data_IF_267078547161
#
_entry.id   IF_267078547161
#
_cell.length_a   1.000
_cell.length_b   1.000
_cell.length_c   1.000
_cell.angle_alpha   90.00
_cell.angle_beta   90.00
_cell.angle_gamma   90.00
#
_symmetry.space_group_name_H-M   'P 1'
#
loop_
_entity.id
_entity.type
_entity.pdbx_description
1 polymer ?
#
# COMPACT_ATOMS: atom_id res chain seq x y z
N UNK A 1 13.38 -19.42 13.57
CA UNK A 1 13.88 -18.61 12.40
C UNK A 1 13.25 -16.93 12.69
N UNK A 2 14.50 -16.69 13.13
CA UNK A 2 13.79 -14.47 13.08
C UNK A 2 13.29 -14.25 11.81
N UNK A 3 12.81 -13.39 12.33
CA UNK A 3 11.63 -12.27 11.49
C UNK A 3 12.59 -11.72 10.15
N UNK A 4 13.72 -11.20 10.30
CA UNK A 4 15.31 -11.40 9.36
C UNK A 4 15.16 -12.35 8.13
N UNK A 5 15.31 -13.54 8.81
CA UNK A 5 15.92 -14.73 8.09
C UNK A 5 15.03 -15.29 7.17
N UNK A 6 13.66 -14.79 7.94
CA UNK A 6 11.82 -15.30 6.97
C UNK A 6 11.98 -14.31 6.07
N UNK A 7 12.07 -12.52 6.30
CA UNK A 7 12.04 -11.60 5.16
C UNK A 7 13.09 -11.92 4.37
N UNK A 8 14.22 -12.17 4.60
CA UNK A 8 15.19 -12.89 3.59
C UNK A 8 15.23 -13.80 2.83
N UNK A 9 14.86 -14.62 3.05
CA UNK A 9 13.82 -16.55 2.39
C UNK A 9 12.75 -15.87 1.51
N UNK A 10 12.09 -14.89 1.57
CA UNK A 10 10.69 -14.66 0.92
C UNK A 10 11.02 -13.34 -0.44
N UNK A 11 12.60 -12.54 0.20
CA UNK A 11 13.32 -11.96 -0.61
C UNK A 11 13.67 -12.47 -1.76
N UNK A 12 14.54 -13.24 -1.42
CA UNK A 12 15.18 -14.45 -2.39
C UNK A 12 14.36 -14.93 -3.91
N UNK A 13 12.71 -15.33 -3.50
CA UNK A 13 12.15 -15.86 -4.35
C UNK A 13 11.96 -14.73 -5.58
N UNK A 14 11.96 -14.90 -7.26
CA UNK A 14 11.69 -14.37 -8.50
C UNK A 14 13.40 -13.83 -8.81
N UNK A 15 14.07 -14.22 -8.01
CA UNK A 15 15.72 -13.77 -8.29
C UNK A 15 15.46 -12.73 -9.17
N UNK A 16 16.36 -12.15 -9.73
CA UNK A 16 17.07 -10.87 -10.01
C UNK A 16 17.49 -9.76 -9.21
N UNK A 17 17.41 -8.04 -9.44
CA UNK A 17 17.42 -7.35 -8.52
C UNK A 17 15.90 -7.33 -7.95
N UNK A 18 16.28 -6.84 -6.61
CA UNK A 18 15.00 -6.83 -5.87
C UNK A 18 13.67 -8.01 -5.73
N UNK A 19 12.64 -7.67 -4.74
CA UNK A 19 11.47 -8.58 -5.54
C UNK A 19 10.92 -8.41 -6.16
N UNK A 20 10.03 -9.93 -7.31
CA UNK A 20 10.00 -10.13 -8.41
C UNK A 20 8.72 -10.86 -8.05
N UNK A 21 7.48 -10.82 -7.36
CA UNK A 21 6.57 -11.68 -7.38
C UNK A 21 5.24 -10.80 -7.19
N UNK A 22 4.93 -10.77 -8.62
CA UNK A 22 3.65 -9.85 -9.33
C UNK A 22 2.50 -10.83 -8.80
N UNK A 23 1.41 -9.94 -9.03
CA UNK A 23 0.27 -11.07 -8.25
C UNK A 23 0.16 -11.99 -9.59
N UNK A 24 -0.44 -13.06 -8.76
CA UNK A 24 -0.73 -14.24 -10.14
C UNK A 24 0.61 -15.07 -11.03
N UNK A 25 1.75 -14.90 -10.21
CA UNK A 25 3.18 -15.17 -10.69
C UNK A 25 3.24 -16.64 -10.08
N UNK A 26 4.24 -17.72 -10.35
CA UNK A 26 4.51 -18.58 -9.59
C UNK A 26 5.00 -18.45 -8.63
N UNK A 27 6.35 -17.26 -8.52
CA UNK A 27 6.73 -16.56 -7.35
C UNK A 27 5.66 -16.31 -6.35
N UNK A 28 5.13 -15.15 -6.88
CA UNK A 28 3.72 -15.29 -5.44
C UNK A 28 2.96 -16.39 -4.80
N UNK A 29 2.95 -17.27 -5.59
CA UNK A 29 2.49 -18.83 -4.98
C UNK A 29 3.46 -19.44 -4.20
N UNK A 30 4.75 -19.84 -4.74
CA UNK A 30 5.66 -20.00 -3.96
C UNK A 30 6.32 -19.30 -3.01
N UNK A 31 5.76 -18.05 -2.90
CA UNK A 31 5.70 -17.18 -1.55
C UNK A 31 4.64 -17.18 -0.01
N UNK A 32 3.47 -17.68 -0.98
CA UNK A 32 2.32 -18.04 0.06
C UNK A 32 2.91 -19.83 0.37
N UNK A 33 2.83 -20.42 -0.61
CA UNK A 33 3.67 -22.15 0.12
C UNK A 33 4.23 -21.78 1.23
N UNK A 34 5.59 -21.05 0.80
CA UNK A 34 6.55 -21.01 2.17
C UNK A 34 5.85 -20.45 3.36
N UNK A 35 5.15 -19.31 2.92
CA UNK A 35 4.38 -18.84 4.37
C UNK A 35 3.62 -20.34 5.16
N UNK A 36 2.78 -20.33 4.47
CA UNK A 36 2.15 -21.79 4.73
C UNK A 36 2.90 -22.96 5.57
N UNK A 37 4.02 -23.38 5.11
CA UNK A 37 4.86 -24.28 5.73
C UNK A 37 5.07 -23.66 7.15
N UNK A 38 5.63 -22.24 7.41
CA UNK A 38 5.55 -21.58 8.71
C UNK A 38 4.23 -21.58 9.36
N UNK A 39 3.11 -21.57 9.24
CA UNK A 39 2.19 -21.39 10.06
C UNK A 39 2.00 -22.76 10.61
N UNK A 40 1.95 -23.73 9.50
CA UNK A 40 1.94 -25.09 9.94
C UNK A 40 3.27 -25.34 11.06
N UNK A 41 4.35 -25.17 10.96
CA UNK A 41 5.29 -25.23 11.73
C UNK A 41 5.03 -24.47 13.43
N UNK A 42 4.37 -23.48 13.19
CA UNK A 42 3.67 -22.33 14.07
C UNK A 42 2.55 -23.30 14.93
N UNK A 43 2.09 -24.65 14.44
CA UNK A 43 0.99 -25.30 15.01
C UNK A 43 -0.31 -24.61 14.00
N UNK A 44 -0.32 -24.04 13.81
CA UNK A 44 -1.66 -23.10 13.25
C UNK A 44 -2.69 -23.91 11.80
N UNK A 45 -3.45 -24.12 12.18
CA UNK A 45 -4.85 -24.29 11.11
C UNK A 45 -4.60 -23.75 9.73
N UNK A 46 -3.80 -24.35 8.47
CA UNK A 46 -4.09 -23.75 7.59
C UNK A 46 -4.51 -23.83 6.54
N UNK A 47 -5.35 -22.24 6.00
CA UNK A 47 -6.91 -22.54 5.35
C UNK A 47 -5.95 -21.32 3.95
N UNK A 48 -6.91 -21.68 2.84
CA UNK A 48 -6.78 -20.75 1.83
C UNK A 48 -8.26 -20.61 1.20
N UNK A 49 -8.60 -19.08 1.06
CA UNK A 49 -10.04 -18.63 0.71
C UNK A 49 -10.26 -18.96 -1.04
N UNK A 50 -11.54 -19.15 -1.33
CA UNK A 50 -11.67 -18.90 -2.74
C UNK A 50 -11.08 -18.12 -3.83
N UNK A 51 -10.55 -17.07 -2.70
CA UNK A 51 -9.76 -16.06 -3.85
C UNK A 51 -7.96 -16.04 -3.45
N UNK A 52 -7.89 -17.46 -2.83
CA UNK A 52 -6.43 -17.43 -2.78
C UNK A 52 -5.25 -16.74 -1.40
N UNK A 53 -6.53 -16.09 -0.79
CA UNK A 53 -5.84 -15.81 0.66
C UNK A 53 -5.37 -16.86 1.75
N UNK A 54 -4.23 -16.58 2.08
CA UNK A 54 -3.87 -17.31 2.99
C UNK A 54 -3.97 -17.16 4.28
N UNK A 55 -4.48 -17.92 5.29
CA UNK A 55 -4.70 -18.18 6.55
C UNK A 55 -4.04 -19.38 7.62
N UNK A 56 -3.75 -18.25 8.59
CA UNK A 56 -3.11 -19.13 9.64
C UNK A 56 -3.94 -19.15 11.10
N UNK A 57 -4.93 -19.98 11.07
CA UNK A 57 -5.71 -19.78 12.24
C UNK A 57 -5.40 -20.41 13.48
N UNK A 58 -5.70 -19.85 15.05
CA UNK A 58 -6.01 -19.96 15.85
C UNK A 58 -7.24 -20.87 16.21
N UNK A 59 -7.80 -21.61 17.45
CA UNK A 59 -8.32 -22.36 17.05
C UNK A 59 -9.98 -21.42 17.93
N UNK A 60 -9.78 -20.84 17.91
CA UNK A 60 -10.40 -19.24 18.65
C UNK A 60 -11.40 -18.86 17.45
N UNK A 61 -12.96 -18.50 17.81
CA UNK A 61 -13.87 -17.95 16.95
C UNK A 61 -13.99 -16.34 17.32
N UNK A 62 -14.29 -15.48 16.34
CA UNK A 62 -14.39 -14.18 16.48
C UNK A 62 -12.66 -13.54 16.23
N UNK A 63 -11.81 -13.84 16.15
CA UNK A 63 -10.71 -13.85 15.80
C UNK A 63 -10.06 -12.21 15.76
N UNK A 64 -9.01 -11.92 16.19
CA UNK A 64 -7.85 -10.61 15.89
C UNK A 64 -7.33 -10.81 14.21
N UNK A 65 -7.58 -10.38 13.32
CA UNK A 65 -6.37 -10.99 11.98
C UNK A 65 -4.68 -9.94 11.91
N UNK A 66 -4.23 -10.43 11.74
CA UNK A 66 -2.78 -9.74 11.52
C UNK A 66 -2.07 -10.31 10.76
N UNK A 67 -1.88 -9.21 9.56
CA UNK A 67 -1.42 -9.84 8.13
C UNK A 67 -1.18 -8.36 7.43
N UNK A 68 -0.63 -8.83 5.91
CA UNK A 68 -0.57 -8.07 4.88
C UNK A 68 -0.60 -8.85 3.58
N UNK A 69 0.36 -8.75 3.14
CA UNK A 69 0.14 -8.87 1.17
C UNK A 69 1.87 -9.52 1.21
N UNK A 70 1.85 -10.64 -0.05
CA UNK A 70 3.05 -11.13 -0.14
C UNK A 70 3.65 -10.78 -1.65
N UNK A 71 2.54 -10.65 -2.67
CA UNK A 71 3.04 -9.65 -4.07
C UNK A 71 3.86 -8.70 -4.11
N UNK A 72 4.52 -8.43 -5.09
CA UNK A 72 5.21 -7.26 -4.91
C UNK A 72 5.21 -6.77 -6.27
N UNK A 73 5.63 -5.11 -6.49
CA UNK A 73 5.83 -4.82 -7.85
C UNK A 73 7.32 -5.15 -8.45
N UNK A 74 7.69 -5.34 -9.71
CA UNK A 74 9.10 -5.99 -10.22
C UNK A 74 10.02 -4.60 -9.47
N UNK A 75 11.20 -5.34 -8.85
CA UNK A 75 12.34 -4.62 -8.44
C UNK A 75 11.90 -4.39 -7.07
N UNK A 76 10.73 -4.70 -6.49
CA UNK A 76 10.65 -4.19 -5.45
C UNK A 76 11.33 -4.21 -4.45
N UNK A 77 10.80 -4.02 -2.73
CA UNK A 77 11.87 -4.32 -1.68
C UNK A 77 11.67 -5.25 -0.89
N UNK A 78 12.13 -5.35 0.31
CA UNK A 78 12.24 -6.82 0.99
C UNK A 78 11.09 -6.42 1.56
N UNK A 79 10.81 -5.38 2.23
CA UNK A 79 9.94 -5.40 3.56
C UNK A 79 8.30 -5.09 3.14
N UNK A 80 7.79 -4.09 1.95
CA UNK A 80 6.53 -3.92 1.54
C UNK A 80 5.56 -4.93 1.16
N UNK A 81 5.00 -5.21 1.93
CA UNK A 81 4.03 -6.31 2.07
C UNK A 81 4.63 -7.39 3.25
N UNK A 82 5.73 -8.45 2.99
CA UNK A 82 6.20 -9.48 3.92
C UNK A 82 6.33 -8.66 5.37
N UNK A 83 6.84 -8.15 5.23
CA UNK A 83 7.32 -7.63 6.91
C UNK A 83 5.66 -7.53 7.53
N UNK A 84 4.84 -6.88 7.47
CA UNK A 84 3.23 -7.54 7.54
C UNK A 84 2.81 -8.89 8.35
N UNK A 85 3.35 -9.65 7.58
CA UNK A 85 2.34 -11.09 7.24
C UNK A 85 3.81 -11.84 8.28
N UNK A 86 4.73 -11.99 7.94
CA UNK A 86 6.52 -12.02 8.72
C UNK A 86 5.78 -11.60 10.53
N UNK A 87 5.70 -10.17 10.42
CA UNK A 87 5.76 -10.07 11.80
C UNK A 87 4.38 -10.17 12.55
N UNK A 88 3.05 -10.54 12.05
CA UNK A 88 2.25 -11.08 12.31
C UNK A 88 2.08 -12.59 12.41
N UNK A 89 2.97 -13.50 11.72
CA UNK A 89 3.48 -14.56 12.43
C UNK A 89 4.09 -14.55 13.70
N UNK A 90 5.28 -13.82 13.46
CA UNK A 90 5.99 -13.92 15.29
C UNK A 90 4.91 -13.26 16.57
N UNK A 91 4.13 -12.41 16.03
CA UNK A 91 2.97 -11.99 16.99
C UNK A 91 2.47 -12.69 17.37
N UNK A 92 1.95 -13.76 16.51
CA UNK A 92 0.92 -15.08 17.03
C UNK A 92 1.44 -15.78 17.49
N UNK A 93 2.52 -16.26 16.82
CA UNK A 93 3.26 -17.35 17.65
C UNK A 93 4.28 -17.20 19.29
N UNK A 94 4.30 -15.55 19.65
CA UNK A 94 5.05 -15.39 20.73
C UNK A 94 3.34 -15.37 21.93
N UNK A 95 2.34 -14.74 21.27
CA UNK A 95 1.60 -14.59 21.97
C UNK A 95 0.22 -15.59 22.26
N UNK A 96 0.09 -16.73 21.13
CA UNK A 96 -1.03 -18.05 20.98
C UNK A 96 -1.95 -17.17 20.90
N UNK A 97 -2.24 -15.74 20.34
CA UNK A 97 -3.27 -15.23 20.08
C UNK A 97 -3.64 -14.48 18.60
N UNK A 98 -4.63 -14.44 17.99
CA UNK A 98 -5.15 -14.21 16.65
C UNK A 98 -5.16 -14.61 15.49
N UNK A 99 -5.22 -14.60 14.53
CA UNK A 99 -4.99 -15.52 13.42
C UNK A 99 -4.12 -14.75 12.13
N UNK A 100 -3.40 -15.28 11.48
CA UNK A 100 -2.32 -14.71 10.32
C UNK A 100 -3.27 -14.58 9.19
N UNK A 101 -3.07 -13.44 8.24
CA UNK A 101 -3.31 -13.53 6.81
C UNK A 101 -2.23 -13.36 6.09
N UNK A 102 -2.09 -13.53 5.09
CA UNK A 102 -1.08 -13.14 3.81
C UNK A 102 -2.52 -12.77 2.62
N UNK A 103 -2.89 -11.62 2.05
CA UNK A 103 -3.77 -11.11 1.07
C UNK A 103 -3.35 -11.29 -0.09
N UNK A 104 -4.36 -11.49 -0.95
CA UNK A 104 -3.77 -11.53 -2.70
C UNK A 104 -3.53 -10.46 -3.05
N UNK A 105 -2.78 -9.67 -4.15
CA UNK A 105 -2.99 -8.86 -5.17
C UNK A 105 -3.16 -7.64 -4.69
N UNK A 106 -2.23 -7.14 -3.41
CA UNK A 106 -2.68 -5.79 -2.86
C UNK A 106 -2.42 -4.80 -3.87
N UNK A 107 -0.69 -5.12 -4.31
CA UNK A 107 -0.10 -4.25 -5.01
C UNK A 107 -1.05 -3.58 -6.68
N UNK A 108 -2.13 -4.65 -7.15
CA UNK A 108 -2.85 -4.58 -8.18
C UNK A 108 -4.11 -3.97 -7.65
N UNK A 109 -4.68 -3.22 -6.35
CA UNK A 109 -5.55 -2.71 -5.82
C UNK A 109 -6.14 -3.63 -4.67
N UNK A 110 -5.63 -4.21 -3.81
CA UNK A 110 -6.06 -5.35 -2.66
C UNK A 110 -7.09 -5.93 -3.24
N UNK A 111 -6.96 -7.08 -4.14
CA UNK A 111 -7.52 -7.78 -4.72
C UNK A 111 -8.68 -9.01 -3.75
N UNK A 112 -7.64 -9.50 -3.16
CA UNK A 112 -7.86 -10.92 -2.42
C UNK A 112 -9.13 -10.41 -1.18
N UNK A 113 -8.76 -8.81 -0.55
CA UNK A 113 -9.27 -8.08 0.68
C UNK A 113 -10.53 -7.65 -0.03
N UNK A 114 -10.50 -6.87 -1.11
CA UNK A 114 -12.09 -6.46 -1.72
C UNK A 114 -12.79 -7.63 -1.84
N UNK A 115 -12.64 -9.26 -2.50
CA UNK A 115 -13.16 -10.12 -2.69
C UNK A 115 -13.91 -10.82 -2.05
N UNK A 116 -13.07 -10.75 -0.55
CA UNK A 116 -13.21 -11.26 0.89
C UNK A 116 -14.12 -10.59 1.05
N UNK A 117 -13.79 -9.26 1.48
CA UNK A 117 -15.00 -8.18 2.09
C UNK A 117 -16.58 -7.73 1.39
N UNK A 118 -16.21 -8.33 0.09
CA UNK A 118 -17.54 -8.40 -1.04
C UNK A 118 -18.63 -9.41 -0.43
N UNK A 119 -17.92 -10.84 -0.36
CA UNK A 119 -18.62 -11.74 -0.32
C UNK A 119 -18.20 -12.49 1.19
N UNK A 120 -18.25 -12.11 2.54
CA UNK A 120 -17.86 -12.67 3.52
C UNK A 120 -18.62 -12.74 4.50
N UNK A 121 -19.38 -14.19 4.85
CA UNK A 121 -20.44 -14.46 5.72
C UNK A 121 -19.61 -13.68 6.96
N UNK A 122 -18.73 -13.43 7.38
CA UNK A 122 -18.06 -13.06 8.78
C UNK A 122 -16.60 -12.50 8.06
N UNK A 123 -16.55 -11.49 9.31
CA UNK A 123 -15.11 -10.75 8.94
C UNK A 123 -14.49 -10.79 10.31
N UNK A 124 -13.27 -10.71 10.58
CA UNK A 124 -12.64 -10.30 11.75
C UNK A 124 -13.51 -9.94 13.09
N UNK A 125 -12.86 -9.49 14.35
CA UNK A 125 -13.48 -8.64 15.28
C UNK A 125 -12.42 -7.35 15.22
N UNK A 126 -11.36 -7.30 14.53
CA UNK A 126 -10.31 -6.43 14.65
C UNK A 126 -9.29 -6.91 13.71
N UNK A 127 -8.84 -5.95 12.58
CA UNK A 127 -7.67 -6.03 12.23
C UNK A 127 -6.02 -5.16 12.43
N UNK A 128 -4.81 -6.01 12.17
CA UNK A 128 -4.02 -5.06 12.88
C UNK A 128 -2.86 -5.14 11.58
N UNK A 129 -2.03 -4.97 10.97
CA UNK A 129 -1.41 -4.50 9.51
C UNK A 129 -0.10 -3.80 10.15
N UNK A 130 1.11 -4.70 10.13
CA UNK A 130 2.09 -4.26 10.35
C UNK A 130 2.75 -3.61 9.07
N UNK A 131 3.01 -2.64 8.93
CA UNK A 131 3.66 -1.94 6.77
C UNK A 131 4.93 -1.10 7.36
N UNK A 132 5.91 -0.96 6.61
CA UNK A 132 6.96 0.38 6.82
C UNK A 132 6.08 1.65 5.66
N UNK A 133 6.73 2.39 6.62
CA UNK A 133 5.88 3.69 6.05
C UNK A 133 6.00 4.36 4.46
N UNK A 134 6.50 3.51 3.91
CA UNK A 134 7.05 3.74 2.36
C UNK A 134 6.96 5.51 2.01
N UNK A 135 7.60 6.22 3.48
CA UNK A 135 7.61 7.71 3.30
C UNK A 135 8.90 8.03 3.98
N UNK A 136 8.87 9.36 4.19
CA UNK A 136 10.35 10.08 5.18
C UNK A 136 10.19 10.55 6.12
N UNK A 137 8.75 10.54 6.88
CA UNK A 137 7.97 11.51 7.78
C UNK A 137 8.71 10.98 9.13
N UNK A 138 8.62 9.44 9.42
CA UNK A 138 9.64 9.43 10.58
C UNK A 138 10.96 8.95 10.40
N UNK A 139 11.39 8.94 9.49
CA UNK A 139 12.56 9.12 9.43
C UNK A 139 12.73 10.55 9.54
N UNK A 140 12.48 11.61 9.38
CA UNK A 140 12.45 13.04 9.53
C UNK A 140 12.34 13.55 10.84
N UNK A 141 11.35 12.80 11.52
CA UNK A 141 10.71 12.73 12.99
C UNK A 141 11.73 12.19 13.82
N UNK A 142 12.80 11.58 13.21
CA UNK A 142 13.86 10.51 14.03
C UNK A 142 12.88 9.26 15.32
N UNK A 143 11.92 9.07 14.60
CA UNK A 143 10.90 8.41 15.16
C UNK A 143 11.10 7.16 14.49
N UNK A 144 10.96 5.69 15.42
CA UNK A 144 11.24 4.40 15.04
C UNK A 144 9.96 3.84 14.53
N UNK A 145 8.84 4.58 14.72
CA UNK A 145 7.18 3.88 14.43
C UNK A 145 6.77 5.17 14.49
N UNK A 146 5.06 4.68 13.79
CA UNK A 146 4.16 5.18 13.46
C UNK A 146 3.16 4.86 13.77
N UNK A 147 1.71 5.38 14.22
CA UNK A 147 0.25 4.92 14.17
C UNK A 147 -0.19 5.54 12.89
N UNK A 148 -1.29 4.53 12.54
CA UNK A 148 -1.36 5.18 10.97
C UNK A 148 -3.25 5.49 11.11
N UNK A 149 -3.76 6.99 10.93
CA UNK A 149 -5.04 7.43 11.27
C UNK A 149 -5.96 7.54 10.16
N UNK A 150 -5.31 6.85 9.02
CA UNK A 150 -6.26 6.65 7.52
C UNK A 150 -5.63 6.31 6.61
N UNK A 151 -6.10 5.47 5.29
CA UNK A 151 -5.75 5.38 4.38
C UNK A 151 -6.65 6.02 3.14
N UNK A 152 -5.57 7.59 2.83
CA UNK A 152 -6.12 8.43 2.10
C UNK A 152 -6.84 7.97 0.73
N UNK A 153 -7.61 8.40 0.44
CA UNK A 153 -8.67 8.19 -1.06
C UNK A 153 -7.97 8.73 -1.96
N UNK A 154 -8.27 7.69 -3.02
CA UNK A 154 -7.53 8.14 -4.46
C UNK A 154 -8.60 7.89 -5.81
N UNK A 155 -8.33 8.85 -7.17
CA UNK A 155 -8.76 8.68 -8.18
C UNK A 155 -7.69 8.79 -8.88
N UNK A 156 -8.37 8.01 -10.20
CA UNK A 156 -7.06 7.60 -11.29
C UNK A 156 -8.01 7.29 -12.79
N UNK A 157 -7.18 7.79 -13.61
CA UNK A 157 -8.02 8.14 -14.64
C UNK A 157 -7.26 8.50 -15.96
N UNK A 158 -7.40 8.77 -17.05
CA UNK A 158 -6.95 9.15 -17.72
C UNK A 158 -7.36 10.97 -18.51
N UNK A 159 -6.62 11.50 -19.18
CA UNK A 159 -6.91 12.68 -20.07
C UNK A 159 -6.11 12.29 -21.47
N UNK A 160 -7.09 12.94 -22.33
CA UNK A 160 -6.68 12.58 -23.55
C UNK A 160 -6.57 13.99 -24.37
N UNK A 161 -5.76 14.40 -25.10
CA UNK A 161 -5.39 15.51 -25.77
C UNK A 161 -5.28 15.28 -27.18
N UNK A 162 -6.28 15.74 -27.94
CA UNK A 162 -6.59 15.87 -29.40
C UNK A 162 -6.05 16.87 -30.19
N UNK A 163 -5.15 16.98 -31.06
CA UNK A 163 -4.27 17.94 -31.97
C UNK A 163 -4.41 17.93 -33.82
N UNK A 164 -3.67 18.18 -34.22
CA UNK A 164 -3.61 17.55 -35.95
C UNK A 164 -2.45 17.38 -36.17
N UNK A 165 -2.12 16.19 -36.78
CA UNK A 165 -0.40 15.81 -37.34
C UNK A 165 0.20 16.90 -37.97
N UNK A 166 1.17 17.09 -38.41
CA UNK A 166 2.02 17.85 -39.58
C UNK A 166 3.32 18.09 -39.51
N UNK A 167 3.87 18.14 -40.57
CA UNK A 167 5.61 18.04 -40.66
C UNK A 167 5.74 18.92 -40.00
N UNK A 168 6.83 18.63 -38.89
CA UNK A 168 7.59 19.20 -37.83
C UNK A 168 8.49 20.88 -38.51
N UNK A 169 9.24 20.37 -39.30
CA UNK A 169 9.90 21.19 -40.07
C UNK A 169 9.02 22.55 -41.24
N UNK A 170 7.89 22.16 -41.41
CA UNK A 170 7.45 23.33 -43.03
C UNK A 170 5.89 23.72 -42.05
N UNK A 171 5.68 23.18 -41.12
CA UNK A 171 4.53 24.18 -40.30
C UNK A 171 4.65 24.73 -38.99
N UNK A 172 3.97 26.00 -39.91
CA UNK A 172 4.52 27.30 -39.22
C UNK A 172 3.89 27.28 -37.57
N UNK A 173 4.46 28.15 -36.75
CA UNK A 173 4.06 27.98 -35.44
C UNK A 173 3.08 28.12 -35.27
N UNK A 174 2.50 29.53 -35.64
CA UNK A 174 1.17 30.02 -35.38
C UNK A 174 -0.36 29.00 -35.61
N UNK A 175 -0.26 28.17 -36.72
CA UNK A 175 -0.89 27.40 -37.25
C UNK A 175 -1.19 25.73 -36.51
N UNK A 176 -0.29 25.36 -35.20
CA UNK A 176 0.03 24.48 -34.79
C UNK A 176 -1.20 23.88 -33.76
N UNK A 177 -2.10 22.86 -33.50
CA UNK A 177 -2.72 22.17 -33.13
C UNK A 177 -1.71 21.19 -32.54
N UNK A 178 -1.13 21.24 -31.18
CA UNK A 178 -0.12 20.28 -31.23
C UNK A 178 -0.33 19.48 -29.49
N UNK A 179 -1.31 18.56 -29.76
CA UNK A 179 -1.81 17.79 -28.93
C UNK A 179 -0.79 17.67 -27.73
N UNK A 180 0.87 17.14 -27.85
CA UNK A 180 1.79 17.50 -26.79
C UNK A 180 2.03 18.70 -26.01
N UNK A 181 2.14 19.59 -26.64
CA UNK A 181 2.17 20.63 -26.15
C UNK A 181 0.82 21.35 -24.76
N UNK A 182 -0.40 21.19 -25.79
CA UNK A 182 -1.35 21.13 -24.34
C UNK A 182 -1.25 19.99 -23.41
N UNK A 183 -0.63 18.88 -23.50
CA UNK A 183 -0.62 17.74 -22.27
C UNK A 183 0.54 18.37 -21.40
N UNK A 184 1.59 18.95 -21.80
CA UNK A 184 2.53 19.11 -21.13
C UNK A 184 1.94 20.64 -20.50
N UNK A 185 0.97 21.35 -20.66
CA UNK A 185 0.45 22.79 -19.93
C UNK A 185 -0.53 21.63 -18.99
N UNK A 186 -1.11 21.14 -19.70
CA UNK A 186 -1.83 20.46 -18.63
C UNK A 186 -1.32 19.46 -16.94
N UNK A 187 -0.07 18.36 -17.66
CA UNK A 187 0.93 18.53 -16.56
C UNK A 187 1.31 19.24 -15.78
N UNK A 188 1.42 20.42 -15.90
CA UNK A 188 2.02 21.36 -14.46
C UNK A 188 0.69 22.02 -14.41
N UNK A 189 -0.32 21.98 -14.85
CA UNK A 189 -1.75 22.20 -13.89
C UNK A 189 -2.00 21.30 -12.69
N UNK A 190 -1.73 20.06 -13.01
CA UNK A 190 -2.09 18.83 -12.22
C UNK A 190 -1.37 18.85 -10.82
N UNK A 191 -0.21 19.16 -11.20
CA UNK A 191 0.91 19.84 -9.56
C UNK A 191 0.47 20.67 -9.27
N UNK A 192 0.54 21.73 -10.03
CA UNK A 192 -0.19 23.19 -9.31
C UNK A 192 -1.67 23.08 -8.20
N UNK A 193 -2.34 21.84 -9.35
CA UNK A 193 -3.82 21.86 -8.41
C UNK A 193 -3.65 20.99 -7.27
N UNK A 194 -2.93 20.14 -7.07
CA UNK A 194 -2.36 18.77 -6.06
C UNK A 194 -1.52 19.82 -5.25
N UNK A 195 -0.79 20.64 -4.95
CA UNK A 195 0.18 21.97 -4.16
C UNK A 195 -1.11 22.37 -3.50
N UNK A 196 -2.39 22.74 -3.93
CA UNK A 196 -3.04 24.03 -3.26
C UNK A 196 -4.45 22.98 -2.57
N UNK A 197 -4.25 21.64 -2.44
CA UNK A 197 -5.15 21.30 -1.54
C UNK A 197 -3.88 20.40 -0.45
N UNK A 198 -4.51 20.55 1.04
CA UNK A 198 -3.27 20.72 2.26
C UNK A 198 -3.85 18.64 1.84
N UNK A 199 -2.48 18.04 2.09
CA UNK A 199 -2.60 16.78 2.15
C UNK A 199 -2.53 16.10 0.66
N UNK A 200 -2.67 16.89 -0.60
CA UNK A 200 -3.38 16.39 -1.48
C UNK A 200 -2.03 15.86 -2.52
N UNK A 201 -1.98 15.17 -3.32
CA UNK A 201 -0.72 14.52 -3.95
C UNK A 201 -1.49 14.49 -5.62
N UNK A 202 -1.07 14.57 -6.53
CA UNK A 202 -0.62 14.30 -7.72
C UNK A 202 -0.08 13.65 -8.40
N UNK A 203 -0.19 12.58 -9.62
CA UNK A 203 0.92 12.19 -10.20
C UNK A 203 0.83 12.05 -11.84
N UNK A 204 1.39 12.75 -12.50
CA UNK A 204 1.11 11.47 -14.36
C UNK A 204 2.24 10.82 -14.35
N UNK A 205 2.24 10.02 -14.64
CA UNK A 205 3.56 8.45 -14.15
C UNK A 205 3.23 7.92 -16.00
N UNK A 206 2.51 7.97 -16.92
CA UNK A 206 2.10 7.77 -18.17
C UNK A 206 2.29 8.73 -18.86
N UNK A 207 2.49 8.82 -20.24
CA UNK A 207 2.36 9.54 -21.25
C UNK A 207 2.69 8.64 -22.98
N UNK A 208 1.56 8.66 -23.11
CA UNK A 208 1.28 8.16 -24.54
C UNK A 208 1.46 9.34 -25.84
N UNK A 209 2.11 9.30 -26.70
CA UNK A 209 2.17 9.70 -27.68
C UNK A 209 2.28 9.52 -29.18
N UNK A 210 1.30 9.70 -29.99
CA UNK A 210 1.04 9.15 -31.23
C UNK A 210 0.89 10.72 -32.49
N UNK A 211 1.56 10.61 -33.20
CA UNK A 211 2.14 9.52 -33.65
C UNK A 211 3.59 9.02 -33.16
N UNK A 212 4.31 10.23 -32.72
CA UNK A 212 5.64 9.41 -31.79
C UNK A 212 7.16 10.26 -32.55
N UNK A 213 7.08 10.26 -34.14
CA UNK A 213 8.21 10.76 -34.61
C UNK A 213 8.16 11.91 -34.38
N UNK A 214 9.88 11.83 -34.39
CA UNK A 214 10.38 13.29 -33.61
C UNK A 214 10.54 14.11 -34.37
N UNK A 215 9.91 14.00 -35.55
CA UNK A 215 9.91 15.14 -37.32
C UNK A 215 8.25 15.44 -37.48
N UNK A 216 7.27 14.91 -36.35
CA UNK A 216 5.91 15.11 -36.54
C UNK A 216 5.28 15.22 -35.49
N UNK A 217 4.06 16.91 -35.79
CA UNK A 217 3.35 17.42 -34.51
C UNK A 217 2.61 15.88 -33.74
N UNK A 218 2.43 16.08 -32.95
CA UNK A 218 2.02 14.91 -32.45
C UNK A 218 0.37 15.13 -32.50
N UNK A 219 -0.73 14.20 -32.93
CA UNK A 219 -2.04 14.60 -32.66
C UNK A 219 -2.80 14.36 -31.83
N UNK A 220 -2.52 13.06 -31.41
CA UNK A 220 -3.10 12.58 -30.14
C UNK A 220 -2.19 12.16 -29.28
N UNK A 221 -2.43 12.63 -27.63
CA UNK A 221 -1.54 12.42 -26.69
C UNK A 221 -2.63 11.97 -24.87
N UNK A 222 -2.06 10.81 -24.48
CA UNK A 222 -2.53 10.37 -23.22
C UNK A 222 -2.00 10.42 -22.26
N UNK A 223 -2.46 10.96 -20.97
CA UNK A 223 -1.72 11.02 -20.11
C UNK A 223 -2.27 10.07 -18.69
N UNK A 224 -1.76 9.44 -18.01
CA UNK A 224 -2.08 9.14 -16.75
C UNK A 224 -2.47 10.23 -15.72
N UNK A 225 -3.41 9.90 -15.07
CA UNK A 225 -3.60 10.99 -13.52
C UNK A 225 -3.98 10.17 -12.44
N UNK A 226 -2.83 9.74 -11.22
CA UNK A 226 -3.21 9.29 -10.12
C UNK A 226 -3.49 10.59 -8.94
N UNK A 227 -4.51 11.07 -8.63
CA UNK A 227 -4.49 11.69 -7.31
C UNK A 227 -5.39 11.47 -5.82
N UNK A 228 -4.98 11.82 -5.21
CA UNK A 228 -5.14 11.07 -4.26
C UNK A 228 -4.83 12.35 -2.57
N UNK A 229 -5.86 12.45 -1.84
CA UNK A 229 -6.37 13.50 -0.84
C UNK A 229 -6.49 12.47 0.78
N UNK A 230 -6.65 12.96 1.84
CA UNK A 230 -6.58 12.55 3.20
C UNK A 230 -8.13 12.35 3.61
N UNK A 231 -9.46 12.80 3.25
CA UNK A 231 -10.93 12.86 3.20
C UNK A 231 -11.43 12.86 1.21
N UNK A 232 -12.95 12.59 1.67
CA UNK A 232 -13.55 12.54 0.34
C UNK A 232 -13.68 14.12 0.03
N UNK A 233 -13.63 14.81 0.55
CA UNK A 233 -14.15 16.36 0.10
C UNK A 233 -12.81 16.84 -0.48
N UNK A 234 -11.87 16.80 -0.11
CA UNK A 234 -10.66 17.20 -0.78
C UNK A 234 -9.98 16.31 -1.96
N UNK A 235 -10.42 14.88 -2.14
CA UNK A 235 -10.27 14.23 -3.28
C UNK A 235 -11.51 15.19 -4.20
N UNK A 236 -12.43 15.11 -4.29
CA UNK A 236 -13.67 15.91 -4.87
C UNK A 236 -13.08 16.97 -5.51
N UNK A 237 -12.64 18.20 -4.21
CA UNK A 237 -11.85 18.90 -4.84
C UNK A 237 -10.78 19.03 -5.85
N UNK A 238 -9.49 18.35 -5.56
CA UNK A 238 -8.66 17.57 -6.40
C UNK A 238 -9.30 17.30 -7.70
N UNK A 239 -10.15 16.42 -7.83
CA UNK A 239 -10.34 15.62 -9.12
C UNK A 239 -10.84 17.03 -9.91
N UNK A 240 -11.98 17.59 -9.21
CA UNK A 240 -12.55 18.36 -9.62
C UNK A 240 -11.63 19.63 -10.66
N UNK A 241 -10.79 20.38 -9.61
CA UNK A 241 -9.69 21.32 -9.96
C UNK A 241 -9.09 20.46 -10.72
N UNK A 242 -8.72 19.31 -11.25
CA UNK A 242 -8.30 18.99 -12.21
C UNK A 242 -8.66 18.91 -13.77
N UNK A 243 -10.06 18.54 -13.71
CA UNK A 243 -10.73 18.21 -14.41
C UNK A 243 -11.03 16.90 -15.34
N UNK A 244 -10.47 15.89 -14.57
CA UNK A 244 -10.76 14.29 -14.87
C UNK A 244 -12.01 13.58 -14.42
N UNK A 245 -12.71 12.43 -14.90
CA UNK A 245 -13.67 11.69 -14.85
C UNK A 245 -12.81 10.63 -14.11
N UNK A 246 -13.00 10.25 -13.20
CA UNK A 246 -12.23 9.17 -12.55
C UNK A 246 -12.95 7.17 -12.90
N UNK A 247 -11.78 7.18 -13.45
CA UNK A 247 -12.04 5.55 -13.52
C UNK A 247 -12.21 4.37 -12.69
N UNK A 248 -10.97 4.47 -11.71
CA UNK A 248 -10.97 4.14 -10.17
C UNK A 248 -11.18 5.24 -9.53
N UNK A 249 -11.89 4.79 -8.56
CA UNK A 249 -12.01 5.47 -7.22
C UNK A 249 -11.97 4.87 -6.02
N UNK A 250 -11.43 4.96 -5.01
CA UNK A 250 -11.68 4.40 -3.54
C UNK A 250 -12.05 5.65 -2.76
N UNK A 251 -12.47 5.46 -1.48
CA UNK A 251 -12.48 6.63 -0.45
C UNK A 251 -11.45 6.18 0.52
N UNK A 252 -11.47 7.17 1.29
CA UNK A 252 -10.64 7.55 2.54
C UNK A 252 -11.26 6.69 3.06
N UNK A 253 -10.21 5.78 4.03
CA UNK A 253 -10.82 4.46 5.16
C UNK A 253 -10.01 5.02 6.03
N UNK A 254 -10.89 5.55 7.60
CA UNK A 254 -10.52 6.02 8.62
C UNK A 254 -9.77 4.65 10.10
N UNK A 255 -8.88 5.02 10.53
CA UNK A 255 -8.38 3.50 11.19
C UNK A 255 -9.14 3.70 12.63
N UNK A 256 -9.91 2.39 12.78
CA UNK A 256 -10.50 2.36 14.00
C UNK A 256 -10.12 2.70 15.31
N UNK A 257 -10.47 3.67 15.87
CA UNK A 257 -9.79 4.05 17.14
C UNK A 257 -9.65 3.59 18.53
N UNK A 258 -10.17 2.35 18.92
CA UNK A 258 -9.69 1.31 19.65
C UNK A 258 -8.01 0.59 19.82
N UNK A 259 -7.78 0.23 18.20
CA UNK A 259 -7.15 -0.93 18.07
C UNK A 259 -5.56 0.32 17.99
N UNK A 260 -6.64 1.31 17.29
CA UNK A 260 -4.99 2.79 16.95
C UNK A 260 -4.38 3.54 18.49
N UNK A 261 -5.26 3.37 19.59
CA UNK A 261 -5.53 4.10 20.91
C UNK A 261 -4.49 2.59 21.32
N UNK A 262 -4.89 1.57 21.34
CA UNK A 262 -3.54 0.38 21.75
C UNK A 262 -2.55 0.55 21.01
N UNK A 263 -1.95 0.63 20.00
CA UNK A 263 -0.50 0.44 19.49
C UNK A 263 -0.01 2.06 20.04
N UNK A 264 -0.60 2.83 20.20
CA UNK A 264 -0.11 4.56 20.60
C UNK A 264 0.05 4.29 22.05
N UNK A 265 -0.42 3.41 22.62
CA UNK A 265 0.01 3.03 24.48
C UNK A 265 0.92 2.50 24.14
N UNK A 266 1.18 1.41 23.64
CA UNK A 266 2.48 0.61 23.74
C UNK A 266 3.45 1.30 22.76
N UNK A 267 3.55 2.25 22.22
CA UNK A 267 4.66 3.03 21.94
C UNK A 267 4.92 4.23 22.64
N UNK A 268 3.91 4.74 23.29
CA UNK A 268 3.91 5.91 24.47
C UNK A 268 4.58 5.06 25.93
N UNK A 269 4.00 4.11 26.36
CA UNK A 269 5.10 3.07 27.14
C UNK A 269 6.23 2.55 27.30
N UNK A 270 6.88 2.27 26.52
CA UNK A 270 8.24 2.63 26.03
C UNK A 270 9.00 3.48 26.14
N UNK A 271 8.83 5.04 26.18
CA UNK A 271 9.17 6.24 26.27
C UNK A 271 9.95 6.63 24.76
N UNK A 272 8.37 6.54 24.05
CA UNK A 272 9.20 6.95 22.40
C UNK A 272 8.15 7.88 21.73
N UNK A 273 8.74 8.37 20.67
CA UNK A 273 7.69 8.93 20.71
C UNK A 273 6.30 8.63 19.52
N UNK A 274 5.12 9.22 19.86
CA UNK A 274 3.69 8.64 19.03
C UNK A 274 3.26 9.43 17.95
N UNK A 275 3.82 8.90 16.77
CA UNK A 275 3.45 9.81 15.45
C UNK A 275 2.17 9.08 14.81
N UNK A 276 1.56 9.94 14.82
CA UNK A 276 -0.06 9.80 14.31
C UNK A 276 0.07 10.56 12.30
N UNK A 277 0.18 9.78 11.27
CA UNK A 277 0.15 10.20 10.24
C UNK A 277 -0.84 9.14 9.25
N UNK A 278 -1.39 9.86 8.08
CA UNK A 278 -2.25 9.19 7.17
C UNK A 278 -0.76 8.09 6.40
N UNK A 279 -1.35 6.80 5.84
CA UNK A 279 -0.81 6.02 5.08
C UNK A 279 -0.96 6.55 3.78
N UNK A 280 -0.24 7.25 2.65
CA UNK A 280 -0.28 7.43 1.04
C UNK A 280 -0.86 6.48 0.09
N UNK A 281 -0.25 5.47 0.47
CA UNK A 281 -0.13 4.08 -0.25
C UNK A 281 -1.87 3.72 0.07
N UNK A 282 -1.88 2.30 -0.69
CA UNK A 282 -3.29 1.72 -0.41
C UNK A 282 -2.92 0.24 0.47
N UNK A 283 -3.71 -0.21 1.01
CA UNK A 283 -3.25 -1.45 2.21
C UNK A 283 -4.89 -2.13 2.22
N UNK A 284 -4.62 -3.34 2.29
CA UNK A 284 -5.74 -3.91 2.95
C UNK A 284 -6.35 -3.48 4.31
N UNK A 285 -5.47 -3.19 4.98
CA UNK A 285 -6.49 -2.55 6.45
C UNK A 285 -7.70 -1.39 5.77
N UNK A 286 -6.95 -0.76 4.38
CA UNK A 286 -8.22 0.70 4.53
C UNK A 286 -9.11 -0.33 3.90
N UNK A 287 -9.29 -1.19 3.04
CA UNK A 287 -10.01 -2.47 2.86
C UNK A 287 -10.96 -3.31 3.93
N UNK A 288 -10.50 -3.83 4.64
CA UNK A 288 -10.94 -3.83 6.07
C UNK A 288 -11.89 -3.13 6.48
N UNK A 289 -11.27 -1.53 7.00
CA UNK A 289 -11.87 -0.33 7.77
C UNK A 289 -13.09 -0.54 6.85
N UNK A 290 -12.95 0.30 5.71
CA UNK A 290 -14.01 0.10 4.86
C UNK A 290 -15.00 -0.68 5.00
N UNK A 291 -15.23 -1.93 5.36
CA UNK A 291 -15.85 -3.06 5.47
C UNK A 291 -16.80 -2.88 6.73
N UNK A 292 -15.85 -1.96 7.58
CA UNK A 292 -16.21 -2.07 9.16
C UNK A 292 -16.01 -2.92 10.17
N UNK A 293 -14.77 -3.37 9.46
CA UNK A 293 -13.48 -3.96 10.90
C UNK A 293 -13.16 -3.22 11.08
N UNK A 294 -12.87 -2.73 12.93
CA UNK A 294 -12.04 -2.00 13.39
C UNK A 294 -10.41 -2.38 12.76
N UNK A 295 -10.06 -1.51 12.07
CA UNK A 295 -8.17 -1.85 11.75
C UNK A 295 -7.47 -0.46 12.34
N UNK A 296 -5.98 -1.12 12.49
CA UNK A 296 -5.35 -0.21 12.88
C UNK A 296 -3.79 -0.84 12.07
N UNK A 297 -3.26 0.46 11.79
CA UNK A 297 -1.85 -0.08 11.06
C UNK A 297 -0.57 0.32 11.84
N UNK A 298 0.64 -0.08 12.33
CA UNK A 298 2.05 0.26 12.90
C UNK A 298 2.56 0.26 11.40
N UNK A 299 3.31 2.02 11.67
CA UNK A 299 4.12 1.86 10.82
C UNK A 299 5.79 1.75 11.28
N UNK A 300 6.26 0.99 10.57
CA UNK A 300 8.14 0.91 10.57
C UNK A 300 8.28 1.87 9.55
N UNK A 301 9.63 2.93 10.14
CA UNK A 301 10.57 4.13 9.53
C UNK A 301 11.16 3.46 8.06
N UNK A 302 10.79 3.67 7.30
CA UNK A 302 11.40 3.30 6.08
C UNK A 302 12.81 4.45 6.29
N UNK A 303 13.64 4.20 6.46
CA UNK A 303 15.25 4.51 6.02
C UNK A 303 15.34 5.27 4.30
N UNK A 304 16.72 6.08 4.45
CA UNK A 304 16.90 5.64 2.67
C UNK A 304 15.79 6.86 2.47
N UNK A 305 15.76 7.88 2.74
CA UNK A 305 14.38 8.66 2.15
C UNK A 305 13.20 8.57 2.10
N UNK A 306 12.70 7.73 2.55
CA UNK A 306 11.68 6.97 2.39
C UNK A 306 11.25 6.07 1.03
N UNK A 307 12.52 5.54 0.28
CA UNK A 307 12.18 4.62 -0.61
C UNK A 307 11.31 3.75 -0.84
N UNK A 308 10.70 3.11 -1.29
CA UNK A 308 10.22 1.99 -1.38
C UNK A 308 9.63 1.82 -3.15
N UNK A 309 8.96 0.35 -3.33
CA UNK A 309 8.65 -0.01 -4.79
C UNK A 309 10.18 0.12 -5.81
N UNK A 310 11.35 -0.37 -4.63
CA UNK A 310 12.53 -0.24 -5.20
C UNK A 310 13.62 -1.29 -4.40
N UNK A 311 14.40 -2.43 -5.02
CA UNK A 311 15.74 -2.75 -4.40
C UNK A 311 16.07 -1.84 -3.20
N UNK A 312 16.39 -0.95 -2.84
CA UNK A 312 16.78 0.45 -2.23
C UNK A 312 16.05 0.86 -0.87
N UNK A 313 15.01 -0.11 -0.91
CA UNK A 313 14.08 -0.40 0.08
C UNK A 313 14.95 -0.51 1.63
N UNK A 314 14.87 0.12 2.47
CA UNK A 314 15.62 -0.23 3.55
C UNK A 314 14.53 0.24 5.37
N UNK A 315 14.74 -0.64 6.13
CA UNK A 315 14.61 -0.52 7.49
C UNK A 315 15.21 -1.22 8.42
N UNK A 316 15.75 -0.08 9.51
CA UNK A 316 16.69 -1.20 10.47
C UNK A 316 16.22 -2.46 10.87
N UNK A 317 16.95 -3.30 11.64
CA UNK A 317 17.15 -4.83 12.00
C UNK A 317 15.80 -3.91 13.46
N UNK A 318 16.81 -3.01 14.17
CA UNK A 318 15.96 -2.39 15.49
C UNK A 318 14.37 -2.24 15.71
N UNK A 319 14.78 -1.16 14.66
CA UNK A 319 13.11 -0.79 14.23
C UNK A 319 11.91 -1.84 14.37
N UNK A 320 12.47 -2.92 13.13
CA UNK A 320 11.81 -3.99 12.68
C UNK A 320 11.57 -4.91 14.13
N UNK A 321 12.56 -5.23 14.72
CA UNK A 321 12.54 -5.76 15.95
C UNK A 321 11.16 -5.67 16.88
N UNK A 322 11.80 -4.25 17.10
CA UNK A 322 10.47 -2.88 18.16
C UNK A 322 9.18 -3.47 17.56
N UNK A 323 9.07 -2.93 16.25
CA UNK A 323 7.61 -2.92 15.89
C UNK A 323 6.46 -4.14 15.98
N UNK A 324 7.34 -5.60 16.05
CA UNK A 324 7.01 -6.91 16.10
C UNK A 324 6.81 -6.58 17.99
N UNK A 325 7.54 -6.06 18.58
CA UNK A 325 7.56 -6.28 20.26
C UNK A 325 6.28 -5.21 20.24
N UNK A 326 6.04 -4.18 20.03
CA UNK A 326 5.02 -3.44 19.67
C UNK A 326 3.15 -3.81 19.41
N UNK A 327 3.53 -4.95 18.08
CA UNK A 327 2.44 -5.44 17.43
C UNK A 327 1.80 -6.79 18.38
N UNK A 328 3.03 -7.42 18.88
CA UNK A 328 2.37 -8.49 19.57
C UNK A 328 1.73 -8.19 20.67
N UNK A 329 2.16 -7.01 22.14
CA UNK A 329 1.65 -6.80 22.82
C UNK A 329 0.45 -6.09 22.06
N UNK A 330 -0.35 -5.15 21.46
CA UNK A 330 -1.27 -4.81 20.86
C UNK A 330 -2.08 -5.96 20.82
N UNK A 331 -1.63 -7.30 20.15
CA UNK A 331 -2.34 -8.17 19.18
C UNK A 331 -3.13 -8.34 21.00
N UNK A 332 -2.33 -9.01 22.03
CA UNK A 332 -2.75 -9.65 23.15
C UNK A 332 -3.48 -8.79 24.00
N UNK A 333 -3.87 -7.41 23.46
CA UNK A 333 -4.71 -6.64 24.24
C UNK A 333 -6.20 -5.96 23.52
N UNK A 334 -5.82 -6.27 22.08
CA UNK A 334 -7.18 -6.65 21.33
C UNK A 334 -7.79 -7.91 21.58
N UNK A 335 -7.31 -8.84 21.85
CA UNK A 335 -7.63 -10.10 21.34
C UNK A 335 -8.49 -10.27 22.91
N UNK A 336 -8.23 -9.73 23.80
CA UNK A 336 -8.51 -9.91 25.14
C UNK A 336 -9.54 -9.59 25.18
N UNK A 337 -10.31 -8.70 24.25
CA UNK A 337 -11.42 -7.92 24.52
C UNK A 337 -12.57 -8.74 24.08
#
# INVERSE_FOLDING_TARGET
MGVLERLDELYAIGGGRGANRPYGSPEEDAAHALVADWMREAGLEVEVDAHGNLFGRTSVRGDVWVGSHLDSVPQGGRFDGPLGVVGGLEAVERTGRGSVVAFRGEEVGCIGSRALCAGADTLPAAFLELHIEQGPVLERAGAPLGVVTAIVGYARGELVFEGRAGHAGTTPMAGRDDALVAAADAILRIRDAAGRIEGGVATVGQLAVEPGGSNVIPERVRISVDARAPDARRLDELTEAIGFEPMHRTLPAAMGEEPRRILLDEIESRDLPAIELPSGAGHDAGILAAAGVPSAMLFVRSLNGGVSHSPDELSSEEDIELAVDVLASALRRVAAR
#
